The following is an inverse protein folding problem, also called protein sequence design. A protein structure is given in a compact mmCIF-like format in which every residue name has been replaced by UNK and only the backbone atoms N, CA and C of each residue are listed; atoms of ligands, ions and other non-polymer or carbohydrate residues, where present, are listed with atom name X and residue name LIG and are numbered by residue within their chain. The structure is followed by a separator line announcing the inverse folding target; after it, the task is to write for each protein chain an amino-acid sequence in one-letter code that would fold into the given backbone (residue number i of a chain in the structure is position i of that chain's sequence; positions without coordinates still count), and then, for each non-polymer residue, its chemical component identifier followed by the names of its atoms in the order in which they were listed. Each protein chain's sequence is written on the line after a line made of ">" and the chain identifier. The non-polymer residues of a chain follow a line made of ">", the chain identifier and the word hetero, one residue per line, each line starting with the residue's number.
data_IF_198449809857
#
_entry.id   IF_198449809857
#
_cell.length_a   1.000
_cell.length_b   1.000
_cell.length_c   1.000
_cell.angle_alpha   90.00
_cell.angle_beta   90.00
_cell.angle_gamma   90.00
#
_symmetry.space_group_name_H-M   'P 1'
#
loop_
_entity.id
_entity.type
_entity.pdbx_description
1 polymer ?
#
# COMPACT_ATOMS: atom_id res chain seq x y z
N UNK A 1 6.72 -9.86 30.24
CA UNK A 1 5.84 -8.66 28.48
C UNK A 1 7.06 -9.29 26.74
N UNK A 2 6.78 -10.13 26.50
CA UNK A 2 7.14 -10.06 24.98
C UNK A 2 7.32 -8.51 24.48
N UNK A 3 8.35 -7.92 24.63
CA UNK A 3 7.83 -7.00 23.46
C UNK A 3 8.73 -7.35 22.20
N UNK A 4 7.86 -7.00 21.35
CA UNK A 4 8.17 -7.54 19.75
C UNK A 4 8.77 -6.47 19.41
N UNK A 5 10.58 -6.82 19.58
CA UNK A 5 11.61 -5.77 19.41
C UNK A 5 11.84 -6.04 17.92
N UNK A 6 11.09 -6.66 16.88
CA UNK A 6 11.44 -6.74 15.83
C UNK A 6 10.07 -6.39 14.60
N UNK A 7 9.36 -5.92 15.07
CA UNK A 7 8.01 -4.80 14.21
C UNK A 7 9.03 -3.30 13.71
N UNK A 8 8.96 -4.53 13.03
CA UNK A 8 9.78 -3.36 11.74
C UNK A 8 8.56 -1.74 11.44
N UNK A 9 8.95 -0.71 11.85
CA UNK A 9 8.64 0.44 11.67
C UNK A 9 8.57 1.19 10.81
N UNK A 10 7.05 1.01 9.99
CA UNK A 10 7.53 1.41 8.10
C UNK A 10 6.58 2.67 8.13
N UNK A 11 6.86 3.86 7.36
CA UNK A 11 5.92 4.57 6.75
C UNK A 11 5.41 3.91 5.51
N UNK A 12 4.43 3.87 4.91
CA UNK A 12 3.38 3.57 4.24
C UNK A 12 3.19 4.96 2.79
N UNK A 13 3.13 4.41 1.83
CA UNK A 13 2.90 6.23 1.09
C UNK A 13 2.80 5.59 -0.35
N UNK A 14 1.52 6.19 -0.27
CA UNK A 14 1.31 5.53 -1.91
C UNK A 14 1.03 7.05 -2.86
N UNK A 15 2.20 6.39 -4.04
CA UNK A 15 1.83 7.14 -4.81
C UNK A 15 1.21 7.27 -6.14
N UNK A 16 0.91 8.06 -6.73
CA UNK A 16 0.21 7.83 -8.03
C UNK A 16 0.60 8.79 -9.08
N UNK A 17 0.55 8.57 -10.18
CA UNK A 17 1.68 9.35 -11.32
C UNK A 17 0.68 10.36 -11.66
N UNK A 18 -0.11 11.27 -11.33
CA UNK A 18 -1.00 12.52 -11.45
C UNK A 18 -1.73 12.78 -12.59
N UNK A 19 -1.83 11.65 -13.57
CA UNK A 19 -2.59 11.78 -14.68
C UNK A 19 -3.84 11.76 -14.41
N UNK A 20 -4.97 13.12 -15.23
CA UNK A 20 -6.14 12.77 -14.91
C UNK A 20 -6.67 11.24 -15.60
N UNK A 21 -7.09 10.38 -14.63
CA UNK A 21 -8.08 9.26 -14.57
C UNK A 21 -7.55 8.12 -14.31
N UNK A 22 -7.62 6.80 -14.30
CA UNK A 22 -7.21 5.86 -14.30
C UNK A 22 -5.93 5.32 -13.77
N UNK A 23 -5.09 6.35 -13.14
CA UNK A 23 -3.37 6.06 -12.90
C UNK A 23 -3.65 4.88 -12.38
N UNK A 24 -1.85 4.63 -12.46
CA UNK A 24 -1.27 3.31 -11.38
C UNK A 24 -0.61 3.75 -10.52
N UNK A 25 -1.43 3.18 -9.34
CA UNK A 25 -0.30 3.24 -8.16
C UNK A 25 1.16 2.85 -7.69
N UNK A 26 1.79 3.27 -6.90
CA UNK A 26 2.82 1.99 -6.35
C UNK A 26 3.03 2.68 -4.75
N UNK A 27 2.84 1.72 -4.03
CA UNK A 27 3.27 1.60 -2.30
C UNK A 27 5.03 2.00 -2.26
N UNK A 28 5.32 2.76 -1.66
CA UNK A 28 6.71 2.92 -1.07
C UNK A 28 6.60 2.65 0.24
N UNK A 29 7.56 2.01 1.18
CA UNK A 29 7.38 1.85 1.98
C UNK A 29 8.81 2.35 2.89
N UNK A 30 8.67 2.95 3.65
CA UNK A 30 9.66 3.79 4.09
C UNK A 30 10.19 3.60 5.84
N UNK A 31 11.51 3.23 5.85
CA UNK A 31 12.08 3.54 7.13
C UNK A 31 11.30 4.43 8.31
N UNK A 32 10.38 4.40 8.67
CA UNK A 32 9.66 5.52 9.61
C UNK A 32 10.59 6.41 10.39
N UNK A 33 11.97 6.05 11.08
CA UNK A 33 12.82 7.06 11.72
C UNK A 33 14.23 7.47 11.02
N UNK A 34 14.58 7.03 9.56
CA UNK A 34 15.71 7.49 9.22
C UNK A 34 14.68 8.22 7.78
N UNK A 35 13.76 7.74 7.64
CA UNK A 35 12.92 8.31 6.37
C UNK A 35 13.46 7.65 4.77
N UNK A 36 14.25 6.52 4.90
CA UNK A 36 14.58 5.71 3.78
C UNK A 36 13.53 5.23 3.20
N UNK A 37 13.89 5.08 2.01
CA UNK A 37 12.82 4.25 1.24
C UNK A 37 13.23 2.89 0.97
N UNK A 38 12.71 1.66 2.05
CA UNK A 38 13.44 0.13 1.82
C UNK A 38 12.81 -0.81 0.74
N UNK A 39 11.51 -0.31 0.06
CA UNK A 39 10.64 -1.20 -0.87
C UNK A 39 9.92 -0.34 -2.16
N UNK A 40 9.34 -0.78 -2.75
CA UNK A 40 8.56 -0.20 -3.69
C UNK A 40 7.75 -1.17 -4.26
N UNK A 41 6.50 -1.66 -4.25
CA UNK A 41 5.32 -2.36 -5.22
C UNK A 41 4.17 -1.52 -5.38
N UNK A 42 4.72 -1.67 -7.01
CA UNK A 42 3.79 -1.91 -7.95
C UNK A 42 2.03 -2.02 -7.75
N UNK A 43 1.40 -1.09 -7.81
CA UNK A 43 -0.16 -1.49 -8.20
C UNK A 43 -0.76 -2.46 -9.10
N UNK A 44 -1.60 -3.52 -9.75
CA UNK A 44 -1.46 -3.21 -11.08
C UNK A 44 -2.29 -2.79 -11.53
N UNK A 45 -3.78 -2.57 -10.40
CA UNK A 45 -4.96 -2.01 -10.74
C UNK A 45 -5.17 -0.52 -10.99
N UNK A 46 -5.95 -0.41 -12.06
CA UNK A 46 -5.98 1.53 -11.75
C UNK A 46 -6.48 1.70 -10.06
N UNK A 47 -6.00 3.12 -9.75
CA UNK A 47 -5.88 3.81 -8.67
C UNK A 47 -6.45 5.12 -8.97
N UNK A 48 -7.86 5.33 -8.39
CA UNK A 48 -9.12 6.33 -8.75
C UNK A 48 -9.09 6.49 -7.01
N UNK A 49 -8.69 7.70 -6.95
CA UNK A 49 -8.67 8.62 -5.76
C UNK A 49 -9.78 9.09 -5.13
N UNK A 50 -11.20 9.18 -5.68
CA UNK A 50 -12.11 9.32 -5.33
C UNK A 50 -12.86 8.17 -4.73
N UNK A 51 -12.40 6.77 -4.69
CA UNK A 51 -12.89 5.71 -3.97
C UNK A 51 -12.35 5.37 -2.62
N UNK A 52 -12.76 4.44 -2.08
CA UNK A 52 -12.29 4.45 -0.78
C UNK A 52 -11.24 2.92 -1.18
N UNK A 53 -9.92 3.61 -0.54
CA UNK A 53 -9.25 2.22 -0.50
C UNK A 53 -8.56 1.98 1.05
N UNK A 54 -8.75 1.22 1.18
CA UNK A 54 -8.32 0.61 2.24
C UNK A 54 -6.55 0.12 2.60
N UNK A 55 -5.50 -0.40 3.24
CA UNK A 55 -4.14 -1.36 2.72
C UNK A 55 -3.73 -1.54 4.17
N UNK A 56 -3.75 -2.74 4.35
CA UNK A 56 -3.10 -3.62 5.61
C UNK A 56 -1.78 -4.13 4.85
N UNK A 57 -0.75 -4.14 6.35
CA UNK A 57 0.57 -4.58 5.52
C UNK A 57 0.54 -5.77 6.60
N UNK A 58 1.13 -7.45 6.55
CA UNK A 58 1.42 -8.02 7.23
C UNK A 58 2.67 -9.08 6.67
N UNK A 59 3.47 -8.57 7.51
CA UNK A 59 5.02 -9.38 6.64
C UNK A 59 5.11 -9.17 5.45
N UNK A 60 5.07 -10.09 4.49
CA UNK A 60 5.18 -10.06 3.35
C UNK A 60 4.12 -10.09 2.51
N UNK A 61 3.08 -9.44 2.74
CA UNK A 61 1.90 -9.27 2.10
C UNK A 61 1.36 -8.10 2.21
N UNK A 62 0.50 -7.61 1.04
CA UNK A 62 -0.49 -6.31 0.90
C UNK A 62 -1.62 -6.68 0.86
N UNK A 63 -2.45 -5.91 1.23
CA UNK A 63 -4.29 -6.46 0.97
C UNK A 63 -4.41 -5.27 0.79
N UNK A 64 -4.96 -4.88 -0.35
CA UNK A 64 -5.59 -3.67 -0.95
C UNK A 64 -7.11 -3.85 -0.99
N UNK A 65 -8.16 -3.16 -0.48
CA UNK A 65 -9.65 -3.16 -0.04
C UNK A 65 -10.10 -2.18 -1.20
N UNK A 66 -10.79 -2.35 -2.05
CA UNK A 66 -11.03 -1.01 -3.14
C UNK A 66 -12.85 -0.97 -3.24
N UNK A 67 -13.60 -0.35 -2.62
CA UNK A 67 -14.75 -0.02 -2.80
C UNK A 67 -14.92 1.04 -3.94
N UNK A 68 -15.38 0.00 -5.19
CA UNK A 68 -16.49 1.21 -6.35
C UNK A 68 -17.82 0.67 -6.21
N UNK A 69 -18.51 2.17 -5.30
CA UNK A 69 -19.54 2.63 -5.15
C UNK A 69 -20.22 0.95 -4.24
N UNK A 70 -20.66 0.03 -4.81
CA UNK A 70 -21.81 -0.91 -4.19
C UNK A 70 -20.95 -2.16 -4.70
N UNK A 71 -19.77 -1.84 -5.31
CA UNK A 71 -18.79 -2.86 -5.53
C UNK A 71 -17.90 -2.86 -4.54
N UNK A 72 -16.98 -4.39 -4.03
CA UNK A 72 -16.12 -4.61 -3.56
C UNK A 72 -14.89 -5.22 -4.40
N UNK A 73 -13.34 -5.03 -3.74
CA UNK A 73 -12.30 -5.27 -4.71
C UNK A 73 -11.48 -5.94 -3.37
N UNK A 74 -10.82 -7.07 -3.56
CA UNK A 74 -9.60 -7.54 -3.06
C UNK A 74 -8.88 -7.56 -3.56
N UNK A 75 -7.81 -7.26 -3.37
CA UNK A 75 -6.27 -7.46 -4.48
C UNK A 75 -4.83 -7.79 -3.36
N UNK A 76 -4.64 -9.09 -3.69
CA UNK A 76 -3.52 -9.44 -2.67
C UNK A 76 -2.07 -9.75 -3.29
N UNK A 77 -0.98 -8.79 -2.54
CA UNK A 77 0.28 -8.51 -2.93
C UNK A 77 1.28 -9.74 -2.27
N UNK A 78 2.11 -10.31 -2.85
CA UNK A 78 3.35 -10.55 -2.47
C UNK A 78 4.51 -10.21 -2.38
N UNK A 79 5.25 -9.71 -1.27
CA UNK A 79 6.46 -8.51 -1.44
C UNK A 79 7.77 -9.31 -1.35
N UNK A 80 8.24 -10.00 -3.15
CA UNK A 80 9.23 -10.43 -3.38
C UNK A 80 10.11 -9.55 -2.84
#
# INVERSE_FOLDING_TARGET
>A
MVEYEDELDLLAAVVTDGGEGEGRARIQLYDNQSGQLLRRAALHEPWDETFRHDLFFEKDTIVHLEQKNTTFCCHVYKLS
#
